data_IF_559957253226
#
_entry.id   IF_559957253226
#
_cell.length_a   1.000
_cell.length_b   1.000
_cell.length_c   1.000
_cell.angle_alpha   90.00
_cell.angle_beta   90.00
_cell.angle_gamma   90.00
#
_symmetry.space_group_name_H-M   'P 1'
#
loop_
_entity.id
_entity.type
_entity.pdbx_description
1 polymer ?
#
# COMPACT_ATOMS: atom_id res chain seq x y z
N UNK A 1 -24.73 -23.24 -63.77
CA UNK A 1 -24.03 -23.40 -62.34
C UNK A 1 -22.77 -22.76 -61.76
N UNK A 2 -22.93 -21.22 -62.21
CA UNK A 2 -21.36 -20.89 -62.36
C UNK A 2 -21.46 -19.15 -61.16
N UNK A 3 -22.93 -19.03 -60.61
CA UNK A 3 -22.94 -17.18 -60.15
C UNK A 3 -23.25 -17.60 -58.45
N UNK A 4 -23.43 -18.70 -57.85
CA UNK A 4 -23.72 -18.59 -56.84
C UNK A 4 -22.16 -18.99 -55.94
N UNK A 5 -21.36 -19.20 -56.59
CA UNK A 5 -20.18 -19.34 -56.05
C UNK A 5 -19.26 -18.09 -55.59
N UNK A 6 -19.51 -17.17 -56.57
CA UNK A 6 -18.59 -15.39 -56.16
C UNK A 6 -18.96 -14.91 -55.23
N UNK A 7 -20.27 -15.07 -54.56
CA UNK A 7 -20.98 -14.06 -53.76
C UNK A 7 -20.58 -14.37 -52.56
N UNK A 8 -20.71 -15.74 -51.84
CA UNK A 8 -20.19 -16.26 -51.10
C UNK A 8 -18.44 -16.12 -50.81
N UNK A 9 -17.72 -16.37 -51.30
CA UNK A 9 -16.23 -16.10 -50.92
C UNK A 9 -16.24 -15.04 -50.66
N UNK A 10 -16.44 -13.60 -51.40
CA UNK A 10 -16.58 -12.53 -50.96
C UNK A 10 -16.75 -11.89 -49.82
N UNK A 11 -18.00 -12.63 -49.67
CA UNK A 11 -19.17 -12.24 -48.12
C UNK A 11 -17.87 -12.77 -46.92
N UNK A 12 -17.09 -14.28 -47.04
CA UNK A 12 -16.02 -14.28 -45.95
C UNK A 12 -14.67 -13.68 -45.76
N UNK A 13 -13.82 -13.21 -46.88
CA UNK A 13 -13.10 -12.72 -46.67
C UNK A 13 -13.31 -11.13 -46.01
N UNK A 14 -14.53 -10.70 -45.90
CA UNK A 14 -14.68 -9.21 -45.45
C UNK A 14 -15.06 -9.28 -43.67
N UNK A 15 -15.37 -10.87 -43.32
CA UNK A 15 -15.65 -11.58 -42.34
C UNK A 15 -14.10 -11.63 -41.28
N UNK A 16 -13.66 -11.77 -42.18
CA UNK A 16 -12.03 -12.25 -41.19
C UNK A 16 -11.03 -11.38 -41.35
N UNK A 17 -11.16 -10.46 -42.12
CA UNK A 17 -11.07 -8.62 -42.23
C UNK A 17 -11.61 -8.01 -41.29
N UNK A 18 -12.77 -8.09 -40.72
CA UNK A 18 -13.13 -7.23 -39.85
C UNK A 18 -12.59 -7.66 -38.52
N UNK A 19 -12.32 -9.45 -38.01
CA UNK A 19 -11.82 -9.96 -36.95
C UNK A 19 -10.45 -9.79 -36.76
N UNK A 20 -9.49 -9.32 -38.12
CA UNK A 20 -7.99 -8.94 -37.67
C UNK A 20 -8.44 -7.31 -37.55
N UNK A 21 -9.33 -6.27 -37.40
CA UNK A 21 -8.87 -5.13 -37.40
C UNK A 21 -9.05 -5.11 -35.60
N UNK A 22 -10.30 -5.93 -34.90
CA UNK A 22 -10.17 -6.32 -33.53
C UNK A 22 -8.67 -6.51 -33.22
N UNK A 23 -7.80 -7.42 -33.85
CA UNK A 23 -6.71 -8.10 -32.95
C UNK A 23 -5.42 -7.09 -33.69
N UNK A 24 -6.04 -5.98 -33.78
CA UNK A 24 -4.56 -4.99 -33.88
C UNK A 24 -5.12 -3.75 -33.69
N UNK A 25 -5.41 -3.88 -32.43
CA UNK A 25 -5.72 -2.71 -31.66
C UNK A 25 -4.16 -2.78 -31.20
N UNK A 26 -3.23 -1.46 -31.22
CA UNK A 26 -1.51 -1.35 -31.50
C UNK A 26 -1.42 -1.26 -29.61
N UNK A 27 -1.17 -2.33 -28.90
CA UNK A 27 -0.76 -2.76 -27.48
C UNK A 27 0.60 -1.91 -26.58
N UNK A 28 0.44 -0.97 -27.53
CA UNK A 28 1.79 0.19 -27.53
C UNK A 28 1.40 1.35 -26.45
N UNK A 29 0.27 1.79 -25.77
CA UNK A 29 -0.24 2.55 -24.52
C UNK A 29 0.68 2.14 -23.43
N UNK A 30 0.17 0.72 -23.34
CA UNK A 30 0.52 0.14 -22.03
C UNK A 30 1.86 0.71 -21.27
N UNK A 31 3.16 0.49 -22.14
CA UNK A 31 4.14 0.22 -22.50
C UNK A 31 4.78 1.92 -22.00
N UNK A 32 4.31 3.04 -22.38
CA UNK A 32 4.51 4.26 -22.12
C UNK A 32 4.14 4.27 -20.96
N UNK A 33 2.47 4.40 -20.46
CA UNK A 33 1.89 4.51 -19.25
C UNK A 33 2.86 3.73 -18.68
N UNK A 34 3.46 2.76 -18.24
CA UNK A 34 3.95 1.97 -17.21
C UNK A 34 5.32 2.35 -16.73
N UNK A 35 5.77 2.89 -18.13
CA UNK A 35 7.16 3.39 -17.71
C UNK A 35 6.89 5.10 -17.33
N UNK A 36 5.86 5.56 -17.51
CA UNK A 36 5.60 7.32 -16.80
C UNK A 36 5.20 6.45 -15.16
N UNK A 37 4.66 5.47 -14.65
CA UNK A 37 4.40 5.37 -13.48
C UNK A 37 5.29 4.53 -12.40
N UNK A 38 5.98 3.75 -13.51
CA UNK A 38 7.16 3.40 -12.16
C UNK A 38 8.68 4.61 -12.06
N UNK A 39 8.29 5.58 -13.50
CA UNK A 39 9.45 6.45 -12.94
C UNK A 39 8.71 7.12 -12.02
N UNK A 40 7.19 7.93 -11.99
CA UNK A 40 6.60 8.41 -10.70
C UNK A 40 7.12 7.68 -9.18
N UNK A 41 6.92 6.37 -9.32
CA UNK A 41 6.81 5.32 -7.94
C UNK A 41 8.28 6.03 -7.27
N UNK A 42 8.91 5.99 -7.90
CA UNK A 42 10.84 5.62 -7.89
C UNK A 42 11.40 7.17 -7.52
N UNK A 43 10.42 8.05 -8.21
CA UNK A 43 11.12 9.19 -7.91
C UNK A 43 10.21 10.12 -6.80
N UNK A 44 9.03 9.71 -6.19
CA UNK A 44 8.62 9.73 -5.17
C UNK A 44 9.26 9.04 -4.33
N UNK A 45 9.40 7.93 -3.97
CA UNK A 45 10.59 6.93 -2.79
C UNK A 45 11.63 7.76 -2.94
N UNK A 46 12.30 8.23 -4.27
CA UNK A 46 13.79 8.99 -3.93
C UNK A 46 13.69 9.96 -3.48
N UNK A 47 12.91 11.14 -3.49
CA UNK A 47 12.84 12.20 -2.80
C UNK A 47 12.30 12.13 -1.01
N UNK A 48 11.23 11.24 -0.96
CA UNK A 48 11.05 11.06 0.48
C UNK A 48 12.47 10.41 0.95
N UNK A 49 13.24 9.60 0.22
CA UNK A 49 14.55 9.23 1.44
C UNK A 49 15.67 9.93 1.20
N UNK A 50 15.29 10.80 0.71
CA UNK A 50 17.00 12.38 0.66
C UNK A 50 15.92 13.13 1.25
N UNK A 51 14.45 13.30 2.10
CA UNK A 51 14.38 13.82 3.30
C UNK A 51 14.21 13.54 4.59
N UNK A 52 14.44 12.30 4.46
CA UNK A 52 14.43 11.31 5.98
C UNK A 52 15.45 10.33 6.16
N UNK A 53 16.47 10.39 7.15
CA UNK A 53 17.43 9.31 7.79
C UNK A 53 16.28 7.48 8.21
N UNK A 54 15.80 7.66 8.56
CA UNK A 54 14.72 6.45 8.53
C UNK A 54 13.52 5.94 7.67
N UNK A 55 13.51 6.98 6.50
CA UNK A 55 12.93 6.18 5.25
C UNK A 55 13.21 5.13 4.43
N UNK A 56 13.01 3.53 4.33
CA UNK A 56 13.10 3.23 3.57
C UNK A 56 13.42 2.86 2.23
N UNK A 57 14.05 3.86 1.34
CA UNK A 57 13.55 3.43 -0.65
C UNK A 57 13.60 2.40 -0.67
N UNK A 58 14.06 1.25 -0.62
CA UNK A 58 13.86 0.10 -1.07
C UNK A 58 12.04 -0.71 -0.86
N UNK A 59 12.08 -0.46 0.47
CA UNK A 59 10.30 -1.30 1.48
C UNK A 59 9.50 -0.27 0.45
N UNK A 60 9.62 1.37 0.23
CA UNK A 60 8.67 1.76 -0.39
C UNK A 60 8.22 1.28 -1.90
N UNK A 61 9.96 1.63 -2.70
CA UNK A 61 9.44 1.45 -4.15
C UNK A 61 9.08 -0.31 -4.12
N UNK A 62 9.30 -1.34 -3.48
CA UNK A 62 8.90 -2.64 -3.37
C UNK A 62 7.35 -2.63 -3.40
N UNK A 63 6.81 -2.39 -2.04
CA UNK A 63 5.31 -2.22 -2.09
C UNK A 63 4.11 -0.98 -2.69
N UNK A 64 5.09 -0.70 -2.79
CA UNK A 64 4.29 0.64 -4.08
C UNK A 64 4.06 -0.50 -5.36
N UNK A 65 5.23 -1.36 -5.82
CA UNK A 65 5.10 -1.60 -7.03
C UNK A 65 4.63 -3.25 -7.33
N UNK A 66 4.42 -3.86 -6.05
CA UNK A 66 3.37 -4.64 -6.10
C UNK A 66 1.95 -4.59 -6.44
N UNK A 67 1.40 -3.21 -5.97
CA UNK A 67 -0.32 -3.16 -6.34
C UNK A 67 -0.05 -2.52 -7.68
N UNK A 68 -0.70 -3.08 -8.45
CA UNK A 68 -1.09 -2.82 -10.16
C UNK A 68 -1.42 -1.19 -10.34
N UNK A 69 -2.20 -0.91 -9.35
CA UNK A 69 -2.73 0.43 -9.50
C UNK A 69 -2.14 1.65 -8.94
N UNK A 70 -1.07 1.24 -8.33
CA UNK A 70 -0.37 2.16 -8.75
C UNK A 70 0.45 2.34 -9.52
N UNK A 71 0.59 1.93 -10.71
CA UNK A 71 1.09 2.25 -11.78
C UNK A 71 0.19 3.13 -13.03
N UNK A 72 -0.73 3.43 -12.71
CA UNK A 72 -1.24 4.19 -12.71
C UNK A 72 -1.92 5.04 -12.52
N UNK A 73 -1.71 5.11 -11.22
CA UNK A 73 -2.14 6.75 -10.66
C UNK A 73 -0.98 7.84 -10.18
N UNK A 74 -2.19 8.96 -9.82
CA UNK A 74 -1.01 9.99 -9.79
C UNK A 74 -0.28 10.31 -7.85
N UNK A 75 -0.14 11.13 -7.41
CA UNK A 75 0.58 10.68 -6.09
C UNK A 75 -0.85 10.97 -4.99
N UNK A 76 -1.74 11.64 -5.02
CA UNK A 76 -2.87 11.25 -4.26
C UNK A 76 -2.88 9.92 -4.53
N UNK A 77 -3.32 9.21 -5.31
CA UNK A 77 -3.65 8.00 -5.30
C UNK A 77 -2.70 6.66 -4.68
N UNK A 78 -0.77 7.11 -4.89
CA UNK A 78 0.34 6.48 -4.17
C UNK A 78 -0.19 6.97 -2.67
N UNK A 79 -0.45 7.73 -2.31
CA UNK A 79 -0.65 8.37 -0.88
C UNK A 79 -1.77 7.06 -0.30
N UNK A 80 -3.23 6.58 -1.37
CA UNK A 80 -3.91 6.52 -1.04
C UNK A 80 -4.03 5.11 -1.00
N UNK A 81 -3.11 4.15 -1.43
CA UNK A 81 -2.01 2.31 -1.65
C UNK A 81 -1.57 2.66 -0.55
N UNK A 82 -0.95 3.35 -0.16
CA UNK A 82 0.22 3.62 1.01
C UNK A 82 -0.55 3.10 2.30
N UNK A 83 -1.75 4.11 2.06
CA UNK A 83 -2.70 4.11 3.74
C UNK A 83 -3.10 2.63 3.73
N UNK A 84 -3.95 2.12 2.66
CA UNK A 84 -4.67 0.87 2.54
C UNK A 84 -3.48 -0.19 2.81
N UNK A 85 -2.48 -0.11 2.24
CA UNK A 85 -1.31 -1.02 2.85
C UNK A 85 -1.26 -1.33 4.05
N UNK A 86 -1.24 0.17 4.68
CA UNK A 86 -0.89 0.10 6.14
C UNK A 86 -1.86 -0.80 6.90
N UNK A 87 -3.42 0.01 6.46
CA UNK A 87 -4.42 -0.50 7.20
C UNK A 87 -4.54 -2.03 7.01
N UNK A 88 -3.96 -2.69 6.23
CA UNK A 88 -4.32 -4.30 6.05
C UNK A 88 -2.91 -5.08 7.10
N UNK A 89 -1.94 -4.28 6.69
CA UNK A 89 -1.32 -4.59 7.80
C UNK A 89 -1.62 -4.75 9.12
N UNK A 90 -1.61 -3.38 9.33
CA UNK A 90 -2.37 -3.51 10.95
C UNK A 90 -3.53 -4.07 11.72
N UNK A 91 -4.71 -4.21 10.34
CA UNK A 91 -5.02 -5.10 10.46
C UNK A 91 -4.93 -6.80 10.77
N UNK A 92 -3.78 -7.08 9.81
CA UNK A 92 -3.63 -8.48 9.84
C UNK A 92 -2.39 -8.64 11.11
N UNK A 93 -1.88 -7.84 11.63
CA UNK A 93 -0.92 -7.79 12.90
C UNK A 93 -2.04 -7.93 14.03
N UNK A 94 -2.93 -7.05 14.22
CA UNK A 94 -3.70 -7.35 15.27
C UNK A 94 -4.44 -8.70 15.28
N UNK A 95 -5.25 -9.26 14.01
CA UNK A 95 -4.90 -10.76 14.07
C UNK A 95 -3.89 -11.82 14.56
N UNK A 96 -3.11 -11.31 14.66
CA UNK A 96 -1.88 -12.51 15.20
C UNK A 96 -1.52 -11.85 16.59
N UNK A 97 -1.70 -10.81 17.15
CA UNK A 97 -1.68 -10.30 18.45
C UNK A 97 -2.79 -11.16 19.04
N UNK A 98 -3.70 -11.30 18.49
CA UNK A 98 -5.06 -12.07 19.47
C UNK A 98 -4.95 -13.37 18.66
N UNK A 99 -4.00 -13.61 18.04
CA UNK A 99 -3.39 -15.72 18.06
C UNK A 99 -3.08 -15.58 19.47
N UNK A 100 -1.71 -15.01 19.30
CA UNK A 100 -0.71 -14.76 20.34
C UNK A 100 -1.43 -14.73 22.07
N UNK A 101 -2.48 -14.05 22.10
CA UNK A 101 -3.49 -14.03 23.42
C UNK A 101 -3.72 -15.26 23.48
N UNK A 102 -4.08 -15.92 22.78
CA UNK A 102 -5.10 -16.90 22.86
C UNK A 102 -4.31 -18.41 23.15
N UNK A 103 -2.48 -18.21 23.01
CA UNK A 103 -1.89 -19.39 22.88
C UNK A 103 -1.11 -19.20 24.10
N UNK A 104 -1.29 -20.10 25.07
CA UNK A 104 -1.36 -20.30 26.58
C UNK A 104 0.42 -20.34 26.77
N UNK A 105 1.12 -20.65 26.13
CA UNK A 105 2.31 -20.94 25.81
C UNK A 105 3.78 -19.61 25.98
N UNK A 106 2.88 -18.58 25.81
CA UNK A 106 3.85 -17.04 26.35
C UNK A 106 3.79 -16.94 27.70
N UNK A 107 3.85 -17.85 28.81
CA UNK A 107 3.48 -18.05 30.28
C UNK A 107 4.08 -16.91 31.12
N UNK A 108 4.83 -15.62 30.54
CA UNK A 108 5.91 -14.64 31.91
C UNK A 108 4.24 -13.46 31.47
N UNK A 109 4.05 -13.45 32.25
CA UNK A 109 3.18 -12.26 32.92
C UNK A 109 3.23 -11.20 32.57
N UNK A 110 4.44 -10.51 32.04
CA UNK A 110 5.09 -9.36 31.02
C UNK A 110 4.57 -9.61 29.94
N UNK A 111 4.84 -10.51 29.10
CA UNK A 111 4.61 -10.70 28.03
C UNK A 111 2.94 -10.60 28.01
N UNK A 112 2.27 -11.05 28.09
CA UNK A 112 0.95 -11.62 28.45
C UNK A 112 0.23 -10.11 28.43
N UNK A 113 1.48 -8.95 29.65
CA UNK A 113 0.24 -7.73 29.37
C UNK A 113 0.77 -6.80 28.34
N UNK A 114 2.34 -7.02 27.67
CA UNK A 114 2.61 -6.04 26.79
C UNK A 114 1.88 -6.52 25.37
N UNK A 115 0.81 -7.81 25.50
CA UNK A 115 0.49 -8.08 24.31
C UNK A 115 -0.96 -7.46 24.46
N UNK A 116 -2.00 -7.42 25.67
CA UNK A 116 -3.21 -7.01 25.76
C UNK A 116 -2.79 -5.10 25.66
N UNK A 117 -1.95 -4.80 25.92
CA UNK A 117 -2.01 -3.23 25.16
C UNK A 117 -1.37 -3.49 23.69
N UNK A 118 -0.81 -4.08 23.44
CA UNK A 118 -0.82 -4.05 21.97
C UNK A 118 -2.17 -4.40 21.09
N UNK A 119 -3.00 -5.34 21.76
CA UNK A 119 -4.12 -5.44 21.02
C UNK A 119 -4.92 -4.16 20.81
N UNK A 120 -4.94 -3.30 22.27
CA UNK A 120 -5.59 -2.06 21.97
C UNK A 120 -5.30 -1.36 21.25
N UNK A 121 -3.93 -1.15 21.34
CA UNK A 121 -3.28 0.57 20.56
C UNK A 121 -3.88 -0.75 19.00
N UNK A 122 -3.50 -1.69 18.57
CA UNK A 122 -3.81 -1.99 17.64
C UNK A 122 -5.33 -1.93 16.91
N UNK A 123 -6.05 -1.87 17.46
CA UNK A 123 -7.25 -1.71 17.59
C UNK A 123 -7.82 -0.32 17.05
N UNK A 124 -7.41 0.48 18.07
CA UNK A 124 -7.20 1.79 17.92
C UNK A 124 -6.30 2.49 16.69
N UNK A 125 -5.27 1.96 16.41
CA UNK A 125 -4.88 2.46 15.23
C UNK A 125 -5.09 1.88 13.77
N UNK A 126 -5.91 0.71 13.71
CA UNK A 126 -6.82 0.46 12.34
C UNK A 126 -8.12 1.51 12.70
N UNK A 127 -8.76 2.09 13.52
CA UNK A 127 -9.82 2.98 13.52
C UNK A 127 -8.91 4.34 12.96
N UNK A 128 -7.70 5.00 13.70
CA UNK A 128 -6.69 5.91 13.38
C UNK A 128 -6.59 5.84 11.17
N UNK A 129 -6.11 4.74 10.88
CA UNK A 129 -5.71 4.15 9.51
C UNK A 129 -7.02 4.69 8.86
N UNK A 130 -8.37 4.12 8.75
CA UNK A 130 -9.49 4.61 8.53
C UNK A 130 -10.07 5.64 8.40
N UNK A 131 -9.99 6.64 9.47
CA UNK A 131 -10.01 7.89 9.37
C UNK A 131 -8.95 8.82 8.97
N UNK A 132 -7.54 8.82 8.60
CA UNK A 132 -6.54 8.99 7.56
C UNK A 132 -6.91 9.04 6.63
N UNK A 133 -7.31 7.68 6.34
CA UNK A 133 -8.09 7.79 4.59
C UNK A 133 -8.71 8.54 4.74
N UNK A 134 -10.37 8.40 5.54
CA UNK A 134 -11.34 9.11 5.00
C UNK A 134 -10.96 11.18 4.89
N UNK A 135 -10.34 11.58 5.91
CA UNK A 135 -10.02 12.70 5.92
C UNK A 135 -8.97 13.18 4.81
N UNK A 136 -7.92 12.03 4.48
CA UNK A 136 -7.64 12.47 3.12
C UNK A 136 -8.24 12.74 1.97
N UNK A 137 -8.92 12.01 1.91
CA UNK A 137 -9.94 12.08 0.53
C UNK A 137 -10.92 13.43 0.51
N UNK A 138 -11.43 13.58 1.35
CA UNK A 138 -11.55 15.24 2.04
C UNK A 138 -10.87 16.31 2.02
N UNK A 139 -9.29 15.95 1.49
CA UNK A 139 -8.49 16.85 1.28
C UNK A 139 -8.29 17.36 2.21
N UNK A 140 -8.31 17.12 3.52
CA UNK A 140 -7.31 17.68 4.75
C UNK A 140 -6.50 16.51 5.12
N UNK A 141 -5.78 17.00 4.13
CA UNK A 141 -3.67 16.60 3.97
C UNK A 141 -3.11 16.12 5.56
N UNK A 142 -3.21 17.51 6.23
CA UNK A 142 -2.05 17.88 7.78
C UNK A 142 -2.78 17.25 8.60
N UNK A 143 -4.66 16.90 8.47
CA UNK A 143 -5.32 16.23 9.24
C UNK A 143 -4.89 14.58 9.29
N UNK A 144 -4.68 13.97 7.84
CA UNK A 144 -4.20 12.58 7.68
C UNK A 144 -2.82 12.75 7.99
N UNK A 145 -2.01 13.27 7.82
CA UNK A 145 -0.35 13.03 8.47
C UNK A 145 -0.41 13.29 9.44
N UNK A 146 -1.43 14.10 10.23
CA UNK A 146 -1.72 13.82 11.92
C UNK A 146 -1.42 12.97 12.16
N UNK A 147 -2.66 11.67 11.62
CA UNK A 147 -2.97 10.33 12.22
C UNK A 147 -2.21 9.59 12.24
N UNK A 148 -1.55 9.94 10.65
CA UNK A 148 -0.53 8.93 10.10
C UNK A 148 0.62 8.72 11.00
N UNK A 149 1.05 9.80 11.84
CA UNK A 149 2.39 10.02 12.73
C UNK A 149 1.77 9.45 13.89
N UNK A 150 0.76 9.53 14.23
CA UNK A 150 0.34 8.87 15.70
C UNK A 150 -0.20 7.28 15.50
N UNK A 151 -0.01 6.77 14.49
CA UNK A 151 -0.11 5.24 14.17
C UNK A 151 1.24 5.22 14.31
N UNK A 152 2.16 5.55 13.28
CA UNK A 152 3.90 5.24 13.61
C UNK A 152 4.50 5.74 14.88
N UNK A 153 4.17 6.50 16.10
CA UNK A 153 3.90 6.85 17.04
C UNK A 153 4.18 5.29 17.91
N UNK A 154 3.08 4.75 18.17
CA UNK A 154 2.36 3.71 18.23
C UNK A 154 3.08 2.75 18.19
N UNK A 155 3.65 2.37 17.09
CA UNK A 155 4.40 1.53 16.46
C UNK A 155 5.38 1.14 17.08
N UNK A 156 6.45 2.25 17.23
CA UNK A 156 7.72 2.34 18.11
C UNK A 156 7.39 1.91 19.42
N UNK A 157 6.05 2.66 20.44
CA UNK A 157 6.25 2.55 21.67
C UNK A 157 5.95 0.89 22.14
N UNK A 158 5.53 0.25 21.29
CA UNK A 158 5.05 -1.44 21.33
C UNK A 158 6.41 -2.05 21.67
N UNK A 159 7.03 -1.85 20.17
CA UNK A 159 8.79 -2.23 20.46
C UNK A 159 9.53 -2.46 21.24
N UNK A 160 9.04 -1.01 21.87
CA UNK A 160 10.10 -0.24 23.63
C UNK A 160 9.26 -1.61 24.86
N UNK A 161 8.10 -1.45 24.44
CA UNK A 161 7.36 -2.42 25.41
C UNK A 161 8.07 -3.72 25.68
N UNK A 162 8.20 -4.37 24.67
CA UNK A 162 9.48 -5.49 24.05
C UNK A 162 10.63 -5.60 24.72
N UNK A 163 11.29 -4.49 24.26
CA UNK A 163 12.61 -4.12 24.77
C UNK A 163 13.14 -4.71 26.40
N UNK A 164 12.69 -4.13 27.27
CA UNK A 164 13.07 -5.28 28.85
C UNK A 164 13.01 -6.80 28.81
N UNK A 165 12.45 -6.97 27.66
CA UNK A 165 12.70 -8.69 27.72
C UNK A 165 14.28 -9.04 27.11
N UNK A 166 14.57 -10.64 27.49
CA UNK A 166 15.67 -11.08 26.82
C UNK A 166 15.37 -11.58 25.50
N UNK A 167 14.42 -11.77 25.04
CA UNK A 167 13.31 -12.08 23.58
C UNK A 167 13.32 -11.08 23.23
N UNK A 168 13.32 -11.04 21.81
CA UNK A 168 12.93 -10.15 20.69
C UNK A 168 11.61 -9.96 20.80
N UNK A 169 10.88 -8.99 20.55
CA UNK A 169 9.54 -8.80 20.24
C UNK A 169 8.97 -9.84 19.20
N UNK A 170 8.08 -10.40 19.55
CA UNK A 170 7.13 -11.05 18.08
C UNK A 170 6.57 -10.63 17.16
N UNK A 171 6.69 -9.27 17.55
CA UNK A 171 5.77 -8.05 16.35
C UNK A 171 7.00 -7.27 15.37
N UNK A 172 8.49 -7.50 15.93
CA UNK A 172 9.34 -6.69 15.14
C UNK A 172 9.08 -6.36 13.54
N UNK A 173 8.73 -7.05 12.91
CA UNK A 173 8.82 -7.29 11.51
C UNK A 173 7.07 -6.78 11.01
N UNK A 174 6.13 -7.04 11.78
CA UNK A 174 5.21 -6.31 11.79
C UNK A 174 4.99 -4.57 11.90
N UNK A 175 5.07 -4.34 13.29
CA UNK A 175 5.49 -2.94 13.67
C UNK A 175 6.25 -2.27 12.43
N UNK A 176 7.68 -3.03 11.98
CA UNK A 176 8.48 -1.96 11.18
C UNK A 176 7.72 -2.17 9.56
N UNK A 177 6.88 -2.95 9.27
CA UNK A 177 6.42 -2.70 7.90
C UNK A 177 5.20 -2.11 8.25
N UNK A 178 3.77 -2.06 9.47
CA UNK A 178 2.93 -0.72 9.42
C UNK A 178 3.93 0.64 9.91
N UNK A 179 5.19 0.72 10.30
CA UNK A 179 5.78 2.36 10.57
C UNK A 179 6.37 2.70 9.13
N UNK A 180 6.83 1.33 8.12
CA UNK A 180 7.24 2.30 7.06
C UNK A 180 6.44 2.64 6.02
N UNK A 181 5.02 1.55 6.07
CA UNK A 181 3.37 2.50 5.53
C UNK A 181 3.12 3.57 5.51
N UNK A 182 3.12 3.86 6.55
CA UNK A 182 2.79 4.82 7.51
C UNK A 182 3.51 6.05 6.72
N UNK A 183 4.75 5.65 7.16
CA UNK A 183 5.85 6.98 6.61
C UNK A 183 6.10 7.24 5.10
N UNK A 184 5.91 6.38 4.46
CA UNK A 184 5.68 6.09 3.00
C UNK A 184 4.48 7.25 2.53
N UNK A 185 3.02 6.50 3.36
CA UNK A 185 2.29 7.73 3.11
C UNK A 185 2.06 9.56 3.59
N UNK A 186 2.37 9.40 4.84
CA UNK A 186 3.08 10.57 5.03
C UNK A 186 4.04 11.39 4.64
N UNK A 187 4.77 10.82 4.15
CA UNK A 187 5.90 11.55 3.08
C UNK A 187 5.17 11.85 2.16
N UNK A 188 4.41 11.08 1.16
CA UNK A 188 3.29 11.47 -0.16
C UNK A 188 2.32 12.55 0.57
N UNK A 189 1.88 12.52 1.37
CA UNK A 189 0.93 13.79 1.83
C UNK A 189 1.61 14.86 1.73
N UNK A 190 2.85 15.02 2.63
CA UNK A 190 3.95 16.37 2.81
C UNK A 190 4.34 17.02 1.05
N UNK A 191 4.71 16.16 0.27
CA UNK A 191 4.64 16.46 -1.14
C UNK A 191 3.51 16.84 -1.64
N UNK A 192 1.90 16.22 -1.24
CA UNK A 192 1.07 16.73 -1.83
C UNK A 192 0.72 18.69 -1.08
N UNK A 193 1.15 18.42 0.64
CA UNK A 193 1.00 19.81 0.89
C UNK A 193 1.82 20.95 0.41
N UNK A 194 3.07 20.45 -0.18
CA UNK A 194 4.29 21.29 -0.54
C UNK A 194 4.05 22.46 -1.36
N UNK A 195 3.12 21.16 -2.48
CA UNK A 195 2.57 21.74 -4.18
C UNK A 195 1.32 22.58 -4.12
N UNK A 196 0.73 22.48 -3.32
CA UNK A 196 -0.62 23.20 -2.96
C UNK A 196 -0.23 24.45 -3.12
#
# INVERSE_FOLDING_TARGET
MLRHWHVSFLSFCFFFLFLFLFLWTPYDEISATRTFSVDLINKTCKTCSDKSTVFNYTFCSASLQEIPVSRTTNLQGLAIVAMELALQNATHTLSVIKELRRNETWGHPFASACLRDCDVLYSEGVITLVDAVAVFLEGKYGSAGAWLTAVMDGTTTREEGFGDMEEASPLTEQNYSVFQLCDVALCIVNLLVSHA
#
